data_IF_416668703574
#
_entry.id   IF_416668703574
#
_cell.length_a   1.000
_cell.length_b   1.000
_cell.length_c   1.000
_cell.angle_alpha   90.00
_cell.angle_beta   90.00
_cell.angle_gamma   90.00
#
_symmetry.space_group_name_H-M   'P 1'
#
loop_
_entity.id
_entity.type
_entity.pdbx_description
1 polymer ?
#
# COMPACT_ATOMS: atom_id res chain seq x y z
N UNK A 1 -43.86 26.63 6.54
CA UNK A 1 -42.34 26.76 5.91
C UNK A 1 -41.15 26.18 6.39
N UNK A 2 -40.73 25.54 5.93
CA UNK A 2 -39.01 25.16 6.36
C UNK A 2 -38.10 26.13 5.26
N UNK A 3 -37.12 26.94 6.71
CA UNK A 3 -35.91 27.30 5.84
C UNK A 3 -34.61 26.23 6.04
N UNK A 4 -34.34 26.01 5.20
CA UNK A 4 -32.94 25.03 5.05
C UNK A 4 -32.04 26.27 4.68
N UNK A 5 -30.53 25.97 6.13
CA UNK A 5 -29.64 27.07 5.96
C UNK A 5 -28.48 25.59 5.41
N UNK A 6 -28.16 25.50 4.17
CA UNK A 6 -27.10 24.61 4.26
C UNK A 6 -25.67 25.62 4.44
N UNK A 7 -24.61 25.18 5.48
CA UNK A 7 -23.91 25.68 5.33
C UNK A 7 -22.94 25.10 4.79
N UNK A 8 -22.40 25.18 3.46
CA UNK A 8 -20.82 24.67 2.91
C UNK A 8 -19.81 24.83 3.47
N UNK A 9 -19.34 23.70 4.21
CA UNK A 9 -17.67 23.78 4.56
C UNK A 9 -17.06 23.91 3.55
N UNK A 10 -16.38 25.09 3.37
CA UNK A 10 -15.07 25.43 2.33
C UNK A 10 -13.84 24.44 2.78
N UNK A 11 -13.39 24.03 1.58
CA UNK A 11 -11.93 23.87 1.43
C UNK A 11 -10.92 23.29 2.06
N UNK A 12 -11.21 21.78 1.89
CA UNK A 12 -9.64 21.59 1.36
C UNK A 12 -8.83 21.12 0.19
N UNK A 13 -7.99 22.09 0.23
CA UNK A 13 -6.91 22.84 -0.74
C UNK A 13 -5.99 21.20 -0.86
N UNK A 14 -6.72 20.41 -2.24
CA UNK A 14 -5.78 19.67 -2.56
C UNK A 14 -4.80 20.20 -3.15
N UNK A 15 -3.65 20.47 -2.47
CA UNK A 15 -1.90 21.03 -2.79
C UNK A 15 -1.75 19.95 -3.66
N UNK A 16 -1.84 19.97 -4.98
CA UNK A 16 -0.45 19.65 -5.35
C UNK A 16 0.47 18.86 -5.36
N UNK A 17 0.47 17.73 -5.22
CA UNK A 17 1.39 15.98 -5.27
C UNK A 17 0.81 15.15 -5.76
N UNK A 18 0.67 15.16 -6.62
CA UNK A 18 0.97 13.78 -7.90
C UNK A 18 1.29 14.83 -9.06
N UNK A 19 2.90 14.58 -9.46
CA UNK A 19 3.54 14.06 -10.69
C UNK A 19 3.28 12.97 -10.85
N UNK A 20 2.09 12.42 -11.60
CA UNK A 20 2.18 11.39 -11.91
C UNK A 20 2.80 10.72 -13.02
N UNK A 21 3.50 9.93 -12.50
CA UNK A 21 5.13 9.48 -12.62
C UNK A 21 3.83 8.31 -13.19
N UNK A 22 3.87 7.83 -14.30
CA UNK A 22 3.27 6.80 -14.98
C UNK A 22 3.90 5.73 -14.43
N UNK A 23 4.31 5.44 -13.57
CA UNK A 23 4.52 4.53 -13.12
C UNK A 23 4.26 2.67 -13.43
N UNK A 24 4.72 2.08 -14.28
CA UNK A 24 3.86 0.97 -15.18
C UNK A 24 3.65 0.37 -14.34
N UNK A 25 2.36 -0.45 -14.54
CA UNK A 25 1.53 -1.39 -14.11
C UNK A 25 2.72 -2.66 -13.27
N UNK A 26 2.66 -3.32 -12.08
CA UNK A 26 3.69 -4.42 -11.41
C UNK A 26 3.22 -5.48 -12.43
N UNK A 27 4.34 -6.39 -12.71
CA UNK A 27 4.31 -7.74 -13.34
C UNK A 27 4.38 -8.50 -12.53
N UNK A 28 3.35 -9.13 -11.68
CA UNK A 28 4.11 -9.89 -10.48
C UNK A 28 4.67 -11.42 -11.05
N UNK A 29 5.12 -12.49 -10.45
CA UNK A 29 5.59 -13.71 -11.11
C UNK A 29 4.77 -14.60 -10.68
N UNK A 30 3.44 -14.26 -10.08
CA UNK A 30 2.04 -14.89 -10.38
C UNK A 30 1.36 -14.66 -10.93
N UNK A 31 1.31 -14.35 -12.33
CA UNK A 31 0.71 -13.84 -13.42
C UNK A 31 -0.28 -12.66 -13.04
N UNK A 32 -0.13 -11.97 -12.17
CA UNK A 32 -0.95 -10.55 -11.86
C UNK A 32 -0.19 -9.54 -12.38
N UNK A 33 -1.43 -8.56 -12.83
CA UNK A 33 -0.59 -7.29 -13.23
C UNK A 33 -1.11 -5.79 -12.37
N UNK A 34 -0.86 -5.34 -11.37
CA UNK A 34 -1.34 -4.83 -10.32
C UNK A 34 -0.83 -3.31 -10.81
N UNK A 35 -1.96 -2.36 -11.57
CA UNK A 35 -2.09 -0.77 -11.70
C UNK A 35 -1.20 -0.35 -10.82
N UNK A 36 -0.08 0.58 -11.37
CA UNK A 36 1.01 1.61 -10.65
C UNK A 36 -0.06 2.59 -9.06
N UNK A 37 -1.81 2.77 -9.80
CA UNK A 37 -2.69 3.42 -8.72
C UNK A 37 -2.79 2.81 -7.48
N UNK A 38 -2.91 1.67 -7.35
CA UNK A 38 -3.21 0.70 -5.97
C UNK A 38 -2.23 0.87 -5.70
N UNK A 39 -0.72 0.73 -5.95
CA UNK A 39 0.84 1.00 -4.96
C UNK A 39 0.77 2.32 -4.53
N UNK A 40 0.10 3.32 -5.20
CA UNK A 40 0.06 4.83 -4.79
C UNK A 40 -1.24 4.87 -3.70
N UNK A 41 -2.20 4.43 -4.02
CA UNK A 41 -3.07 4.05 -3.22
C UNK A 41 -2.96 3.39 -1.89
N UNK A 42 -2.32 2.94 -1.64
CA UNK A 42 -1.70 1.96 -0.36
C UNK A 42 -0.53 3.14 0.34
N UNK A 43 0.42 3.27 -0.04
CA UNK A 43 1.25 4.41 0.41
C UNK A 43 0.47 5.88 0.87
N UNK A 44 -0.42 6.71 0.21
CA UNK A 44 -1.09 7.59 0.18
C UNK A 44 -1.41 6.72 1.82
N UNK A 45 -2.34 5.77 1.77
CA UNK A 45 -2.83 4.89 2.64
C UNK A 45 -2.49 5.25 4.28
N UNK A 46 -0.87 4.73 3.81
CA UNK A 46 -0.43 4.45 5.02
C UNK A 46 0.26 5.62 5.89
N UNK A 47 1.02 6.58 4.87
CA UNK A 47 1.01 8.05 5.04
C UNK A 47 -0.46 8.76 6.02
N UNK A 48 -1.77 8.62 5.61
CA UNK A 48 -2.97 9.42 6.07
C UNK A 48 -3.05 8.65 7.58
N UNK A 49 -3.12 6.93 7.74
CA UNK A 49 -2.90 6.50 8.71
C UNK A 49 -2.08 6.74 9.88
N UNK A 50 -0.97 6.99 9.49
CA UNK A 50 0.24 7.33 10.63
C UNK A 50 0.03 8.89 11.06
N UNK A 51 -0.23 9.68 10.04
CA UNK A 51 -0.14 11.05 10.19
C UNK A 51 -1.74 11.30 11.18
N UNK A 52 -2.59 10.33 10.87
CA UNK A 52 -3.92 10.36 11.74
C UNK A 52 -3.50 9.48 12.99
N UNK A 53 -2.79 9.14 13.40
CA UNK A 53 -2.35 7.80 14.78
C UNK A 53 -3.55 6.53 14.65
N UNK A 54 -4.03 6.34 13.07
CA UNK A 54 -4.27 4.98 13.09
C UNK A 54 -4.38 3.84 13.34
N UNK A 55 -5.06 3.21 13.65
CA UNK A 55 -4.41 1.64 13.89
C UNK A 55 -3.25 1.28 14.42
N UNK A 56 -2.80 2.17 15.04
CA UNK A 56 -1.68 2.25 16.08
C UNK A 56 -0.25 2.24 15.45
N UNK A 57 -0.39 3.36 14.37
CA UNK A 57 0.73 3.90 13.31
C UNK A 57 0.98 5.29 13.91
N UNK A 58 2.51 5.53 13.31
CA UNK A 58 2.59 7.21 13.67
C UNK A 58 3.65 7.68 12.80
N UNK A 59 4.22 8.84 13.01
CA UNK A 59 4.89 8.83 11.47
C UNK A 59 6.21 8.36 11.83
N UNK A 60 6.67 8.15 13.19
CA UNK A 60 7.88 7.39 13.64
C UNK A 60 7.70 5.59 13.38
N UNK A 61 6.38 5.41 13.13
CA UNK A 61 5.81 4.17 13.05
C UNK A 61 4.97 4.03 11.89
N UNK A 62 5.18 4.00 10.43
CA UNK A 62 3.75 4.49 9.94
C UNK A 62 3.26 3.26 9.18
N UNK A 63 4.04 1.87 9.21
CA UNK A 63 3.09 0.40 9.09
C UNK A 63 3.52 -0.37 9.79
N UNK A 64 2.93 -1.70 9.97
CA UNK A 64 3.67 -3.07 10.38
C UNK A 64 4.98 -3.02 10.10
N UNK A 65 5.89 -3.78 11.04
CA UNK A 65 7.02 -4.00 10.77
C UNK A 65 7.41 -5.06 9.48
N UNK A 66 8.24 -4.91 8.24
CA UNK A 66 8.47 -6.17 7.51
C UNK A 66 9.66 -6.30 8.32
N UNK A 67 8.89 -7.81 8.56
CA UNK A 67 10.35 -8.99 9.21
C UNK A 67 11.07 -9.39 7.77
N UNK A 68 12.08 -8.19 7.42
CA UNK A 68 12.85 -9.22 6.32
C UNK A 68 13.85 -9.87 6.43
N UNK A 69 14.41 -11.53 6.35
CA UNK A 69 15.76 -11.55 6.81
C UNK A 69 16.75 -10.21 6.49
N UNK A 70 17.11 -9.97 6.87
CA UNK A 70 18.30 -9.13 6.92
C UNK A 70 19.34 -9.44 6.17
N UNK A 71 19.19 -9.20 4.66
CA UNK A 71 20.38 -9.16 3.85
C UNK A 71 21.39 -8.63 3.98
N UNK A 72 22.55 -8.93 4.69
CA UNK A 72 23.73 -8.32 5.58
C UNK A 72 24.60 -6.60 5.12
N UNK A 73 23.41 -6.28 4.32
CA UNK A 73 24.16 -4.74 3.88
C UNK A 73 22.64 -3.78 4.39
N UNK A 74 22.28 -3.76 4.71
CA UNK A 74 20.69 -3.01 4.99
C UNK A 74 20.21 -3.03 6.54
N UNK A 75 20.76 -2.09 7.36
CA UNK A 75 19.96 -1.43 8.61
C UNK A 75 18.42 -0.06 8.36
N UNK A 76 18.24 -0.70 6.89
CA UNK A 76 17.04 0.06 7.05
C UNK A 76 15.84 -0.29 7.37
N UNK A 77 15.29 -0.01 8.37
CA UNK A 77 13.95 -0.64 9.30
C UNK A 77 12.74 -0.29 7.93
N UNK A 78 11.85 -1.55 7.62
CA UNK A 78 10.77 -1.64 6.44
C UNK A 78 9.58 -1.56 7.02
N UNK A 79 8.37 -1.26 6.19
CA UNK A 79 7.50 -1.21 6.86
C UNK A 79 6.52 -2.16 5.89
N UNK A 80 5.24 -2.93 5.63
CA UNK A 80 4.61 -3.32 4.83
C UNK A 80 3.16 -3.00 5.08
N UNK A 81 2.52 -2.85 4.13
CA UNK A 81 0.77 -2.60 4.49
C UNK A 81 0.18 -3.66 2.94
N UNK A 82 -1.29 -3.94 2.86
CA UNK A 82 -1.89 -4.57 2.17
C UNK A 82 -1.98 -3.92 1.09
N UNK A 83 -2.30 -4.51 -0.13
CA UNK A 83 -2.86 -3.32 -1.07
C UNK A 83 -4.00 -3.79 -1.79
N UNK A 84 -4.85 -2.65 -1.33
CA UNK A 84 -6.49 -3.20 -1.84
C UNK A 84 -6.80 -2.63 -2.87
N UNK A 85 -6.56 -4.65 -3.55
CA UNK A 85 -6.77 -4.74 -4.58
C UNK A 85 -8.39 -5.21 -5.15
N UNK A 86 -8.81 -5.28 -6.70
CA UNK A 86 -10.33 -5.31 -6.60
C UNK A 86 -10.43 -7.03 -6.53
N UNK A 87 -11.52 -7.27 -6.69
CA UNK A 87 -11.61 -9.07 -6.56
C UNK A 87 -11.10 -10.21 -7.32
N UNK A 88 -11.07 -9.53 -8.91
CA UNK A 88 -10.73 -10.11 -9.87
C UNK A 88 -9.17 -9.77 -9.70
N UNK A 89 -8.68 -9.62 -9.54
CA UNK A 89 -6.71 -9.48 -9.02
C UNK A 89 -6.23 -10.02 -8.46
N UNK A 90 -7.29 -10.40 -6.98
CA UNK A 90 -7.33 -11.10 -6.08
C UNK A 90 -6.92 -12.95 -6.37
N UNK A 91 -8.27 -13.17 -6.93
CA UNK A 91 -8.12 -14.77 -7.29
C UNK A 91 -7.04 -14.60 -9.08
N UNK A 92 -5.94 -15.25 -9.34
CA UNK A 92 -5.35 -15.71 -10.38
C UNK A 92 -5.54 -17.66 -10.14
N UNK A 93 -6.02 -17.96 -11.49
CA UNK A 93 -6.12 -19.53 -11.50
C UNK A 93 -6.73 -20.33 -10.23
N UNK A 94 -7.57 -19.64 -9.80
CA UNK A 94 -8.51 -19.96 -8.71
C UNK A 94 -8.01 -20.03 -7.03
N UNK A 95 -6.53 -19.41 -7.34
CA UNK A 95 -5.64 -19.53 -5.92
C UNK A 95 -6.24 -17.51 -5.94
N UNK A 96 -6.41 -17.28 -4.33
CA UNK A 96 -6.13 -16.47 -3.54
C UNK A 96 -5.27 -15.57 -3.63
N UNK A 97 -4.63 -14.37 -3.67
CA UNK A 97 -3.58 -13.92 -3.03
C UNK A 97 -4.20 -12.41 -2.60
N UNK A 98 -2.75 -12.07 -1.61
CA UNK A 98 -3.08 -10.92 -1.21
C UNK A 98 -1.26 -10.28 -1.53
N UNK A 99 -1.58 -9.23 -2.08
CA UNK A 99 -0.43 -8.20 -2.28
C UNK A 99 -0.29 -7.05 -1.76
N UNK A 100 1.13 -6.49 -0.93
CA UNK A 100 1.48 -5.84 -0.52
C UNK A 100 2.65 -4.95 -0.66
N UNK A 101 2.57 -3.33 -0.33
CA UNK A 101 3.77 -3.06 -0.74
C UNK A 101 4.96 -2.96 0.84
N UNK A 102 6.13 -2.72 0.26
CA UNK A 102 7.10 -2.70 1.26
C UNK A 102 7.32 -1.41 0.94
N UNK A 103 7.96 -0.58 1.95
CA UNK A 103 8.72 1.11 2.21
C UNK A 103 9.14 1.44 3.37
N UNK A 104 9.87 2.14 3.06
CA UNK A 104 10.59 2.91 4.50
C UNK A 104 9.77 3.82 5.17
N UNK A 105 10.63 4.48 6.28
CA UNK A 105 9.77 5.32 7.53
C UNK A 105 9.52 7.15 6.25
N UNK A 106 10.30 7.13 5.02
CA UNK A 106 9.80 7.92 4.29
C UNK A 106 8.88 7.76 2.98
N UNK A 107 8.51 6.22 3.33
CA UNK A 107 7.08 6.17 2.15
C UNK A 107 7.80 5.66 0.86
N UNK A 108 9.11 5.66 1.04
CA UNK A 108 10.17 5.50 -0.46
C UNK A 108 9.54 3.57 -0.45
N UNK A 109 9.23 3.29 -1.91
CA UNK A 109 8.78 1.93 -1.96
C UNK A 109 9.95 1.03 -2.44
N UNK A 110 10.19 -0.23 -1.67
CA UNK A 110 11.35 -0.92 -1.95
C UNK A 110 10.68 -2.14 -2.68
N UNK A 111 9.67 -2.47 -2.01
CA UNK A 111 8.98 -4.22 -3.09
C UNK A 111 7.47 -3.72 -2.97
N UNK A 112 7.24 -4.65 -4.27
CA UNK A 112 5.63 -5.39 -4.66
C UNK A 112 5.69 -6.54 -4.27
N UNK A 113 5.00 -7.12 -3.27
CA UNK A 113 4.78 -8.88 -3.36
C UNK A 113 3.54 -9.25 -2.72
N UNK A 114 3.53 -10.43 -3.74
CA UNK A 114 2.11 -11.12 -3.52
C UNK A 114 2.67 -12.31 -2.60
N UNK A 115 1.53 -12.51 -2.01
CA UNK A 115 1.43 -14.09 -1.39
C UNK A 115 0.23 -14.51 -1.58
N UNK A 116 -0.06 -15.86 -1.50
CA UNK A 116 -1.26 -17.05 -0.92
C UNK A 116 -1.77 -16.43 -0.09
N UNK A 117 -2.91 -15.74 0.05
CA UNK A 117 -3.79 -15.83 1.14
C UNK A 117 -3.84 -17.03 2.04
N UNK A 118 -3.98 -18.24 2.18
CA UNK A 118 -3.34 -19.38 2.73
C UNK A 118 -1.98 -19.56 3.55
N UNK A 119 -1.19 -18.80 2.83
CA UNK A 119 0.32 -18.80 3.66
C UNK A 119 0.21 -17.46 4.53
N UNK A 120 -0.42 -17.80 5.53
CA UNK A 120 -0.12 -16.16 6.56
C UNK A 120 1.25 -16.13 7.22
N UNK A 121 2.05 -17.11 7.28
CA UNK A 121 3.26 -16.99 7.51
C UNK A 121 4.42 -16.26 6.04
N UNK A 122 3.58 -15.70 5.18
CA UNK A 122 4.39 -15.79 4.11
C UNK A 122 5.67 -16.24 3.42
N UNK A 123 5.47 -17.75 3.58
CA UNK A 123 7.10 -18.20 3.23
C UNK A 123 7.50 -18.44 2.01
N UNK A 124 6.00 -18.09 0.90
CA UNK A 124 6.29 -18.14 -0.05
C UNK A 124 5.43 -16.43 -0.59
N UNK A 125 7.18 -15.38 -0.99
CA UNK A 125 6.37 -14.34 -1.61
C UNK A 125 6.55 -14.35 -3.17
N UNK A 126 6.02 -13.81 -3.90
CA UNK A 126 6.42 -13.52 -5.34
C UNK A 126 6.65 -12.15 -5.84
N UNK A 127 7.75 -11.87 -6.15
CA UNK A 127 7.84 -10.64 -6.68
C UNK A 127 7.34 -9.99 -7.89
N UNK A 128 6.87 -8.77 -7.59
CA UNK A 128 6.55 -7.69 -8.82
C UNK A 128 6.85 -6.58 -9.14
N UNK A 129 7.34 -6.36 -10.23
CA UNK A 129 8.16 -5.41 -10.96
C UNK A 129 8.14 -4.45 -11.90
#
# INVERSE_FOLDING_TARGET
MRTATLLACVGTSLVSLVSTVQASDYHCTNGAVIPASYIVSALTRAREDANNYQYGFSPNQPGAFYKATPTATSYEQLYWREISVDPGQRSIQNVNYVYEVVFNIRYDLRYVNAHRESDREKRHTFSCS
#
